data_IF_179784318455
#
_entry.id   IF_179784318455
#
_cell.length_a   1.000
_cell.length_b   1.000
_cell.length_c   1.000
_cell.angle_alpha   90.00
_cell.angle_beta   90.00
_cell.angle_gamma   90.00
#
_symmetry.space_group_name_H-M   'P 1'
#
loop_
_entity.id
_entity.type
_entity.pdbx_description
1 polymer ?
#
# COMPACT_ATOMS: atom_id res chain seq x y z
N UNK A 1 -20.89 3.60 7.13
CA UNK A 1 -20.18 4.25 6.37
C UNK A 1 -19.09 4.04 7.33
N UNK A 2 -18.66 4.39 8.69
CA UNK A 2 -17.74 4.23 9.77
C UNK A 2 -17.06 3.19 9.88
N UNK A 3 -17.45 1.83 9.21
CA UNK A 3 -16.87 0.72 9.31
C UNK A 3 -16.17 -0.01 8.09
N UNK A 4 -17.01 0.97 7.16
CA UNK A 4 -15.82 0.72 5.63
C UNK A 4 -14.88 1.21 5.78
N UNK A 5 -14.95 2.61 6.14
CA UNK A 5 -13.93 3.69 6.44
C UNK A 5 -12.33 2.91 7.92
N UNK A 6 -13.10 2.50 8.22
CA UNK A 6 -12.18 2.09 9.52
C UNK A 6 -11.34 0.45 8.90
N UNK A 7 -12.42 -0.30 8.07
CA UNK A 7 -11.41 -1.34 7.61
C UNK A 7 -10.56 -1.59 6.33
N UNK A 8 -11.38 -0.18 5.19
CA UNK A 8 -9.86 0.50 4.20
C UNK A 8 -8.75 0.78 4.73
N UNK A 9 -8.61 1.67 5.97
CA UNK A 9 -7.46 2.14 6.83
C UNK A 9 -6.93 0.83 7.13
N UNK A 10 -7.48 -0.26 8.10
CA UNK A 10 -6.91 -0.75 8.50
C UNK A 10 -5.84 -1.42 7.56
N UNK A 11 -6.66 -1.69 6.24
CA UNK A 11 -5.48 -2.65 5.25
C UNK A 11 -4.80 -1.78 4.70
N UNK A 12 -4.72 -0.38 4.37
CA UNK A 12 -3.71 0.61 4.16
C UNK A 12 -2.51 0.51 5.31
N UNK A 13 -3.02 0.48 6.22
CA UNK A 13 -1.90 0.18 7.54
C UNK A 13 -0.95 -0.64 7.10
N UNK A 14 -1.78 -2.21 6.97
CA UNK A 14 -1.09 -3.39 6.54
C UNK A 14 -0.24 -3.16 5.65
N UNK A 15 -0.69 -2.62 4.48
CA UNK A 15 -0.04 -2.27 3.23
C UNK A 15 1.33 -1.48 3.71
N UNK A 16 1.35 -0.37 4.50
CA UNK A 16 2.16 0.11 5.28
C UNK A 16 3.24 0.07 5.71
N UNK A 17 2.79 -1.18 6.87
CA UNK A 17 4.17 -1.62 7.15
C UNK A 17 4.98 -2.92 6.75
N UNK A 18 3.44 -3.70 6.01
CA UNK A 18 4.66 -4.49 5.06
C UNK A 18 5.09 -4.20 3.93
N UNK A 19 5.34 -3.30 3.28
CA UNK A 19 5.70 -2.36 2.44
C UNK A 19 6.69 -1.90 3.22
N UNK A 20 6.84 -0.93 4.28
CA UNK A 20 7.91 -0.63 4.84
C UNK A 20 8.80 -1.59 5.42
N UNK A 21 8.43 -3.01 5.94
CA UNK A 21 9.24 -4.17 6.17
C UNK A 21 10.13 -4.61 5.03
N UNK A 22 9.59 -4.73 3.57
CA UNK A 22 10.31 -5.22 2.56
C UNK A 22 11.27 -4.34 2.16
N UNK A 23 11.04 -2.73 2.37
CA UNK A 23 11.59 -2.04 2.21
C UNK A 23 13.16 -2.17 3.22
N UNK A 24 12.97 -2.66 4.71
CA UNK A 24 14.12 -2.71 5.45
C UNK A 24 14.93 -3.81 4.94
N UNK A 25 14.00 -5.09 4.44
CA UNK A 25 14.55 -6.45 4.06
C UNK A 25 15.52 -6.18 2.61
N UNK A 26 14.90 -5.40 1.55
CA UNK A 26 15.33 -5.03 0.28
C UNK A 26 17.06 -4.30 0.83
N UNK A 27 17.02 -3.27 1.68
CA UNK A 27 18.07 -2.17 2.04
C UNK A 27 19.16 -3.45 2.99
N UNK A 28 18.54 -4.20 3.55
CA UNK A 28 19.60 -4.76 3.98
C UNK A 28 20.46 -6.18 3.28
N UNK A 29 20.01 -6.57 1.69
CA UNK A 29 20.29 -6.96 0.68
C UNK A 29 20.78 -6.71 -0.63
N UNK A 30 20.27 -5.44 -0.56
CA UNK A 30 20.31 -4.39 -2.07
C UNK A 30 21.98 -4.22 -2.32
N UNK A 31 22.59 -4.92 -3.70
CA UNK A 31 23.87 -4.28 -3.66
C UNK A 31 24.74 -3.03 -4.28
N UNK A 32 23.22 -2.32 -4.45
CA UNK A 32 23.13 -0.67 -4.79
C UNK A 32 24.32 -0.08 -3.49
N UNK A 33 24.06 -0.47 -2.44
CA UNK A 33 24.91 -0.35 -1.12
C UNK A 33 26.22 0.30 -1.09
N UNK A 34 27.02 -0.46 -2.58
CA UNK A 34 28.12 -0.09 -3.02
C UNK A 34 28.52 1.40 -3.37
N UNK A 35 27.22 1.67 -3.81
CA UNK A 35 27.17 3.47 -4.50
C UNK A 35 27.53 4.27 -3.04
N UNK A 36 26.62 3.97 -2.37
CA UNK A 36 26.98 4.90 -1.43
C UNK A 36 28.42 4.83 -0.81
N UNK A 37 28.86 3.96 -0.59
CA UNK A 37 30.22 3.34 -0.34
C UNK A 37 31.31 4.55 -1.22
N UNK A 38 31.21 4.41 -2.34
CA UNK A 38 32.10 5.23 -3.22
C UNK A 38 32.71 6.57 -2.17
N UNK A 39 33.90 7.03 -3.05
CA UNK A 39 34.85 8.23 -1.73
C UNK A 39 33.97 9.41 -2.04
N UNK A 40 33.20 9.83 -3.45
CA UNK A 40 33.35 10.93 -3.65
C UNK A 40 31.34 10.79 -3.16
N UNK A 41 30.47 9.90 -2.82
CA UNK A 41 29.51 10.32 -2.16
C UNK A 41 29.37 10.27 -0.96
N UNK A 42 30.50 9.36 -0.48
CA UNK A 42 30.50 9.24 1.11
C UNK A 42 31.78 10.74 1.98
N UNK A 43 32.32 11.28 0.70
CA UNK A 43 32.52 12.66 0.93
C UNK A 43 31.59 14.39 1.42
N UNK A 44 30.54 13.16 0.75
CA UNK A 44 29.61 14.53 0.39
C UNK A 44 28.15 14.45 1.39
N UNK A 45 28.62 13.13 2.04
CA UNK A 45 27.82 12.91 3.32
C UNK A 45 27.75 12.98 4.35
N UNK A 46 29.29 12.68 4.47
CA UNK A 46 30.26 13.49 5.49
C UNK A 46 30.09 14.88 5.57
N UNK A 47 30.16 15.93 4.86
CA UNK A 47 30.21 17.27 4.90
C UNK A 47 28.77 17.92 4.52
N UNK A 48 27.91 17.22 4.51
CA UNK A 48 26.52 17.64 5.15
C UNK A 48 26.07 17.01 7.06
N UNK A 49 27.09 16.27 6.98
CA UNK A 49 26.72 15.41 8.54
C UNK A 49 25.14 14.45 8.68
N UNK A 50 25.30 14.09 7.20
CA UNK A 50 24.19 12.64 7.58
C UNK A 50 24.37 11.38 7.42
N UNK A 51 24.12 10.51 7.99
CA UNK A 51 23.72 9.11 7.83
C UNK A 51 22.68 8.98 6.64
N UNK A 52 23.53 8.26 5.42
CA UNK A 52 22.34 8.38 4.46
C UNK A 52 21.45 7.40 4.37
N UNK A 53 22.09 6.10 4.76
CA UNK A 53 21.04 5.06 5.13
C UNK A 53 19.87 5.12 6.39
N UNK A 54 20.32 6.11 7.31
CA UNK A 54 18.72 6.02 8.52
C UNK A 54 18.04 7.64 7.26
N UNK A 55 18.67 8.41 6.58
CA UNK A 55 18.01 9.27 5.76
C UNK A 55 17.00 8.48 4.81
N UNK A 56 17.92 7.35 4.14
CA UNK A 56 16.37 6.22 3.13
C UNK A 56 16.05 5.87 3.92
N UNK A 57 16.28 5.39 4.95
CA UNK A 57 14.85 4.42 5.53
C UNK A 57 14.00 5.57 6.36
N UNK A 58 14.17 6.64 6.59
CA UNK A 58 13.15 7.69 6.94
C UNK A 58 12.71 7.82 5.83
N UNK A 59 13.03 8.27 4.86
CA UNK A 59 11.91 8.71 3.81
C UNK A 59 11.25 7.88 2.96
N UNK A 60 11.93 6.43 3.42
CA UNK A 60 10.38 5.09 2.70
C UNK A 60 9.94 4.87 4.12
N UNK A 61 10.15 5.13 5.11
CA UNK A 61 8.89 5.23 6.28
C UNK A 61 8.19 6.06 6.90
N UNK A 62 8.51 7.75 6.65
CA UNK A 62 7.32 8.55 6.74
C UNK A 62 6.08 8.03 6.27
N UNK A 63 5.17 8.75 7.19
CA UNK A 63 3.87 8.24 7.22
C UNK A 63 2.69 8.94 6.45
N UNK A 64 3.78 10.66 6.91
CA UNK A 64 2.54 11.39 5.48
C UNK A 64 3.03 11.01 3.70
N UNK A 65 4.79 10.90 3.75
CA UNK A 65 5.05 11.75 2.30
C UNK A 65 6.01 10.74 1.84
N UNK A 66 6.51 9.19 3.48
CA UNK A 66 6.96 8.23 2.54
C UNK A 66 6.87 7.16 1.69
N UNK A 67 7.75 6.61 0.68
CA UNK A 67 7.42 5.84 -0.31
C UNK A 67 6.38 4.60 0.03
N UNK A 68 7.03 3.99 1.10
CA UNK A 68 5.91 3.11 1.83
C UNK A 68 4.34 3.17 1.61
N UNK A 69 3.88 4.83 2.43
CA UNK A 69 2.52 5.20 2.36
C UNK A 69 2.13 5.90 0.72
N UNK A 70 3.31 5.87 0.14
CA UNK A 70 2.20 6.26 -1.44
C UNK A 70 2.60 4.76 -1.58
N UNK A 71 3.32 3.98 -1.26
CA UNK A 71 3.06 2.63 -2.46
C UNK A 71 2.26 1.67 -1.66
N UNK A 72 1.64 1.61 -0.80
CA UNK A 72 0.46 0.83 0.65
C UNK A 72 -1.05 1.72 -0.29
N UNK A 73 -0.93 2.59 -0.46
CA UNK A 73 -1.95 3.93 -0.74
C UNK A 73 -2.61 2.84 -2.34
N UNK A 74 -0.94 3.47 -3.52
CA UNK A 74 -1.17 2.41 -4.43
C UNK A 74 -2.04 0.92 -4.78
N UNK A 75 -1.52 0.27 -3.82
CA UNK A 75 -1.77 -1.10 -3.46
C UNK A 75 -3.30 -1.64 -3.27
N UNK A 76 -3.74 -0.30 -2.56
CA UNK A 76 -5.10 -0.08 -1.71
C UNK A 76 -5.93 0.21 -2.69
N UNK A 77 -6.15 1.27 -3.77
CA UNK A 77 -6.39 1.76 -4.93
C UNK A 77 -6.45 0.79 -5.63
N UNK A 78 -5.57 -0.07 -6.24
CA UNK A 78 -5.50 -1.71 -7.06
C UNK A 78 -6.10 -2.26 -6.30
N UNK A 79 -6.15 -2.74 -5.61
CA UNK A 79 -6.90 -3.78 -4.98
C UNK A 79 -8.73 -3.23 -4.97
N UNK A 80 -8.64 -2.13 -4.79
CA UNK A 80 -10.64 -1.81 -4.75
C UNK A 80 -10.63 -2.13 -6.21
N UNK A 81 -9.96 -1.54 -7.01
CA UNK A 81 -10.35 -1.30 -8.55
C UNK A 81 -10.29 -3.35 -8.69
N UNK A 82 -9.66 -3.97 -8.52
CA UNK A 82 -9.56 -4.85 -8.90
C UNK A 82 -10.62 -6.00 -8.21
N UNK A 83 -11.16 -5.43 -7.04
CA UNK A 83 -12.02 -6.19 -6.67
C UNK A 83 -13.49 -5.49 -7.29
N UNK A 84 -13.96 -4.14 -7.90
CA UNK A 84 -14.88 -4.20 -8.48
C UNK A 84 -14.86 -4.53 -10.17
N UNK A 85 -13.26 -4.55 -10.54
CA UNK A 85 -13.31 -5.58 -11.98
C UNK A 85 -13.74 -6.80 -11.51
N UNK A 86 -13.67 -7.92 -10.60
CA UNK A 86 -13.92 -9.01 -10.30
C UNK A 86 -15.34 -9.14 -10.60
N UNK A 87 -16.09 -8.00 -9.86
CA UNK A 87 -17.50 -8.14 -9.76
C UNK A 87 -18.20 -7.89 -11.05
N UNK A 88 -17.36 -6.82 -12.11
CA UNK A 88 -18.09 -6.63 -13.23
C UNK A 88 -17.97 -7.72 -14.32
N UNK A 89 -16.72 -8.86 -13.91
CA UNK A 89 -16.94 -10.07 -14.65
C UNK A 89 -17.36 -11.21 -14.43
N UNK A 90 -18.05 -11.60 -13.16
CA UNK A 90 -18.57 -12.11 -12.44
C UNK A 90 -19.95 -12.20 -12.57
N UNK A 91 -20.64 -10.55 -13.21
CA UNK A 91 -21.65 -10.20 -13.86
C UNK A 91 -21.91 -9.99 -15.31
N UNK A 92 -20.86 -10.41 -15.62
CA UNK A 92 -20.77 -10.36 -17.57
C UNK A 92 -20.98 -9.25 -18.12
N UNK A 93 -20.76 -8.02 -17.10
CA UNK A 93 -20.86 -6.79 -17.49
C UNK A 93 -19.91 -6.35 -18.46
N UNK A 94 -19.07 -6.85 -18.37
CA UNK A 94 -17.94 -6.44 -19.49
C UNK A 94 -17.37 -7.47 -20.59
N UNK A 95 -16.96 -6.75 -21.92
CA UNK A 95 -16.32 -7.50 -22.64
C UNK A 95 -14.22 -7.25 -22.51
N UNK A 96 -13.95 -8.18 -22.56
CA UNK A 96 -12.63 -8.20 -21.98
C UNK A 96 -11.89 -7.52 -23.19
N UNK A 97 -10.63 -6.81 -22.69
CA UNK A 97 -10.00 -5.97 -23.70
C UNK A 97 -10.31 -4.44 -24.02
N UNK A 98 -11.14 -3.93 -23.40
CA UNK A 98 -11.86 -2.95 -23.17
C UNK A 98 -11.03 -1.81 -22.18
N UNK A 99 -10.35 -1.08 -22.45
CA UNK A 99 -9.68 0.10 -21.97
C UNK A 99 -10.41 1.01 -20.96
N UNK A 100 -11.44 1.28 -21.56
CA UNK A 100 -12.72 2.35 -21.19
C UNK A 100 -13.18 1.39 -19.40
N UNK A 101 -13.56 0.21 -19.89
CA UNK A 101 -13.74 -0.36 -18.63
C UNK A 101 -12.63 -0.36 -17.45
N UNK A 102 -11.89 -0.05 -17.80
CA UNK A 102 -10.51 -0.60 -16.75
C UNK A 102 -10.15 1.24 -16.45
N UNK A 103 -10.55 1.96 -16.77
CA UNK A 103 -10.40 3.23 -16.62
C UNK A 103 -11.22 3.75 -15.61
N UNK A 104 -12.73 3.24 -15.72
CA UNK A 104 -14.12 3.34 -15.62
C UNK A 104 -13.82 3.12 -14.07
N UNK A 105 -13.25 1.93 -13.80
CA UNK A 105 -13.19 0.99 -12.68
C UNK A 105 -12.27 1.82 -11.94
N UNK A 106 -10.78 2.28 -12.67
CA UNK A 106 -9.87 2.97 -11.70
C UNK A 106 -10.41 3.99 -11.11
N UNK A 107 -11.01 5.34 -11.69
CA UNK A 107 -11.65 6.23 -11.57
C UNK A 107 -12.75 5.89 -10.40
N UNK A 108 -13.53 4.62 -10.39
CA UNK A 108 -14.61 4.83 -9.13
C UNK A 108 -13.93 3.92 -7.64
N UNK A 109 -12.58 2.99 -8.33
CA UNK A 109 -11.95 2.79 -6.80
C UNK A 109 -11.34 4.10 -6.18
N UNK A 110 -10.79 5.28 -7.02
CA UNK A 110 -9.77 6.15 -6.90
C UNK A 110 -10.90 7.22 -5.88
N UNK A 111 -12.35 7.45 -6.35
CA UNK A 111 -13.15 8.12 -6.08
C UNK A 111 -13.31 7.63 -4.07
N UNK A 112 -13.70 5.93 -4.26
CA UNK A 112 -14.05 5.61 -2.93
C UNK A 112 -12.50 5.52 -2.24
N UNK A 113 -11.29 5.31 -2.27
CA UNK A 113 -10.09 5.44 -1.40
C UNK A 113 -9.77 6.71 -1.09
N UNK A 114 -10.41 7.96 -2.13
CA UNK A 114 -10.25 9.24 -1.76
C UNK A 114 -11.37 10.01 -0.43
N UNK A 115 -12.90 9.14 -0.53
CA UNK A 115 -14.04 9.74 0.37
C UNK A 115 -13.34 8.99 1.48
N UNK A 116 -12.42 7.74 1.63
CA UNK A 116 -12.79 6.91 3.25
C UNK A 116 -11.62 6.63 3.56
N UNK A 117 -10.40 7.12 2.82
CA UNK A 117 -9.01 6.99 3.02
C UNK A 117 -8.18 8.59 3.13
N UNK A 118 -7.99 8.73 1.93
CA UNK A 118 -7.38 10.10 1.70
C UNK A 118 -7.69 11.61 2.09
N UNK A 119 -8.70 11.75 2.11
CA UNK A 119 -9.62 12.94 2.25
C UNK A 119 -9.44 13.57 3.62
N UNK A 120 -8.38 14.95 3.26
CA UNK A 120 -8.07 16.04 4.46
C UNK A 120 -6.63 14.70 5.33
N UNK A 121 -6.03 13.73 4.69
CA UNK A 121 -5.17 13.19 5.51
C UNK A 121 -5.45 12.11 6.81
N UNK A 122 -6.62 11.58 6.83
CA UNK A 122 -7.45 11.04 7.82
C UNK A 122 -6.67 9.97 7.93
N UNK A 123 -6.80 9.37 7.13
CA UNK A 123 -5.67 7.94 7.38
C UNK A 123 -4.28 8.01 8.59
N UNK A 124 -3.93 9.13 8.52
CA UNK A 124 -2.35 9.43 9.65
C UNK A 124 -3.42 9.59 10.85
N UNK A 125 -4.45 9.56 11.58
CA UNK A 125 -5.23 9.45 12.73
C UNK A 125 -5.78 8.20 13.02
N UNK A 126 -6.13 7.42 11.63
CA UNK A 126 -5.90 6.06 12.14
C UNK A 126 -4.52 4.96 12.28
N UNK A 127 -3.43 6.00 11.57
CA UNK A 127 -2.23 4.96 11.41
C UNK A 127 -1.48 5.25 12.87
N UNK A 128 -1.72 6.28 13.55
CA UNK A 128 -1.53 6.70 15.05
C UNK A 128 -2.62 5.79 16.16
N UNK A 129 -3.73 5.46 16.06
CA UNK A 129 -4.60 4.35 16.41
C UNK A 129 -3.74 3.24 16.13
N UNK A 130 -3.34 2.72 15.38
CA UNK A 130 -3.25 1.25 14.59
C UNK A 130 -1.86 1.11 15.14
N UNK A 131 -0.71 1.65 15.48
CA UNK A 131 0.95 1.55 15.62
C UNK A 131 0.45 1.24 17.33
N UNK A 132 -0.78 2.20 17.64
CA UNK A 132 -0.53 1.28 19.32
C UNK A 132 -1.40 0.19 19.93
N UNK A 133 -1.43 -0.63 18.64
CA UNK A 133 -2.50 -1.75 18.95
C UNK A 133 -1.21 -2.89 19.76
N UNK A 134 -1.64 -3.62 20.13
CA UNK A 134 -0.91 -5.00 20.64
C UNK A 134 -0.90 -5.86 19.48
N UNK A 135 0.36 -6.67 19.53
CA UNK A 135 1.16 -7.83 18.61
C UNK A 135 -0.49 -8.56 18.39
N UNK A 136 -1.30 -9.12 19.33
CA UNK A 136 -2.24 -9.89 18.97
C UNK A 136 -2.91 -9.50 17.94
N UNK A 137 -3.57 -7.41 17.95
CA UNK A 137 -4.44 -7.18 17.01
C UNK A 137 -3.54 -7.01 15.71
N UNK A 138 -2.72 -6.32 15.66
CA UNK A 138 -1.70 -6.16 14.73
C UNK A 138 -1.71 -7.65 13.74
N UNK A 139 -1.03 -8.85 14.75
CA UNK A 139 -1.73 -10.18 13.87
C UNK A 139 -2.52 -9.91 13.31
N UNK A 140 -3.91 -9.74 14.00
CA UNK A 140 -5.35 -10.61 13.54
C UNK A 140 -6.05 -9.58 12.50
N UNK A 141 -5.38 -8.28 12.58
CA UNK A 141 -5.63 -7.89 10.92
C UNK A 141 -4.83 -8.00 10.23
N UNK A 142 -3.22 -8.31 10.23
CA UNK A 142 -2.50 -8.58 9.21
C UNK A 142 -3.04 -10.02 8.42
N UNK A 143 -3.68 -10.91 9.26
CA UNK A 143 -4.19 -12.11 8.96
C UNK A 143 -5.67 -12.15 8.10
N UNK A 144 -6.54 -10.90 8.59
CA UNK A 144 -7.44 -10.68 7.64
C UNK A 144 -7.19 -9.90 6.72
N UNK A 145 -5.86 -9.10 6.37
CA UNK A 145 -5.87 -8.06 4.95
C UNK A 145 -5.17 -9.22 4.06
N UNK A 146 -4.59 -10.46 5.00
CA UNK A 146 -3.83 -11.01 3.78
C UNK A 146 -5.29 -12.20 3.06
N UNK A 147 -6.27 -12.47 4.20
CA UNK A 147 -7.65 -13.01 3.61
C UNK A 147 -8.07 -12.59 2.85
N UNK A 148 -8.28 -10.94 2.51
CA UNK A 148 -9.13 -9.99 1.90
C UNK A 148 -8.18 -10.25 0.56
N UNK A 149 -7.10 -9.86 0.68
CA UNK A 149 -6.52 -10.10 -0.86
C UNK A 149 -6.73 -11.21 -1.92
N UNK A 150 -6.50 -12.86 -0.85
CA UNK A 150 -6.59 -13.62 -1.36
C UNK A 150 -8.12 -13.83 -1.75
N UNK A 151 -9.54 -13.45 -1.08
CA UNK A 151 -10.89 -13.55 -1.53
C UNK A 151 -11.09 -12.55 -2.81
N UNK A 152 -10.61 -11.59 -2.90
CA UNK A 152 -10.73 -10.60 -4.13
C UNK A 152 -9.77 -11.16 -5.26
N UNK A 153 -8.73 -11.98 -5.05
CA UNK A 153 -7.96 -12.50 -6.12
C UNK A 153 -8.76 -13.93 -6.33
N UNK A 154 -9.31 -14.61 -5.52
CA UNK A 154 -10.36 -16.18 -6.00
C UNK A 154 -11.80 -15.30 -6.73
N UNK A 155 -12.23 -14.38 -6.39
CA UNK A 155 -13.33 -13.51 -7.47
C UNK A 155 -12.97 -12.90 -8.25
N UNK A 156 -11.74 -12.81 -8.63
CA UNK A 156 -11.43 -12.58 -10.08
C UNK A 156 -10.82 -13.58 -10.81
N UNK A 157 -10.50 -14.70 -10.09
CA UNK A 157 -10.04 -16.04 -10.91
C UNK A 157 -11.40 -16.60 -11.55
N UNK A 158 -12.79 -16.68 -10.60
CA UNK A 158 -14.10 -16.97 -10.60
C UNK A 158 -15.18 -16.55 -11.74
N UNK A 159 -14.95 -14.83 -11.48
CA UNK A 159 -15.15 -14.24 -12.89
C UNK A 159 -14.68 -14.46 -14.37
N UNK A 160 -13.48 -14.70 -14.04
CA UNK A 160 -12.52 -15.11 -15.34
C UNK A 160 -13.23 -16.55 -16.07
N UNK A 161 -13.60 -17.56 -15.08
CA UNK A 161 -14.03 -18.74 -15.74
C UNK A 161 -15.65 -18.69 -15.86
N UNK A 162 -16.25 -17.46 -15.44
CA UNK A 162 -17.82 -17.45 -15.70
C UNK A 162 -17.84 -17.09 -17.14
#
# INVERSE_FOLDING_TARGET
MKVIETYLNIIHFCFYKAHYKMHLLANKINPFHLIHKLPFQRRRYEKLGIDIYKEIDRAAGDKEFGVSTIAAGGILWGGVGFLFLSFLLLFNLIVYGTMLHVIIVSALSGIVCYFFVFRNDKYLAYFDKYEKWSKAEKRKYSWLTFASVVAVLLLFYIGLTT
#
